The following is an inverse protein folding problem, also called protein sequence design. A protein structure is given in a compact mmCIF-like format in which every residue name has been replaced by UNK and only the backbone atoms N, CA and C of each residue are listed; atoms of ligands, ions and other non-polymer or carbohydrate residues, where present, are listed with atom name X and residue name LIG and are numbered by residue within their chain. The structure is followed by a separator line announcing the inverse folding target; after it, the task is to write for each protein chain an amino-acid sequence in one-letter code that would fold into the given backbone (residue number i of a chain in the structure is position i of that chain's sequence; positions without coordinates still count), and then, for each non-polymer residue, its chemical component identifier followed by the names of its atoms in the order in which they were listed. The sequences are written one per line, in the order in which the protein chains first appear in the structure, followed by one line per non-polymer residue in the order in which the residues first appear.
data_IF_173943719530
#
_entry.id   IF_173943719530
#
_cell.length_a   1.000
_cell.length_b   1.000
_cell.length_c   1.000
_cell.angle_alpha   90.00
_cell.angle_beta   90.00
_cell.angle_gamma   90.00
#
_symmetry.space_group_name_H-M   'P 1'
#
loop_
_entity.id
_entity.type
_entity.pdbx_description
1 polymer ?
#
# COMPACT_ATOMS: atom_id res chain seq x y z
N UNK A 1 46.25 -28.25 -7.50
CA UNK A 1 46.26 -26.87 -7.91
C UNK A 1 44.34 -27.11 -8.73
N UNK A 2 43.38 -27.79 -8.94
CA UNK A 2 42.96 -27.73 -10.04
C UNK A 2 41.82 -28.30 -10.18
N UNK A 3 41.04 -28.28 -8.38
CA UNK A 3 39.69 -28.58 -8.20
C UNK A 3 39.19 -27.21 -7.77
N UNK A 4 39.65 -26.12 -7.65
CA UNK A 4 39.21 -25.01 -7.09
C UNK A 4 38.17 -24.44 -8.49
N UNK A 5 39.21 -24.35 -9.73
CA UNK A 5 38.97 -23.60 -10.83
C UNK A 5 37.58 -24.49 -11.83
N UNK A 6 36.70 -25.67 -11.52
CA UNK A 6 35.63 -26.53 -11.83
C UNK A 6 34.66 -25.82 -10.78
N UNK A 7 34.49 -25.22 -9.61
CA UNK A 7 33.46 -24.73 -8.87
C UNK A 7 33.07 -23.63 -9.44
N UNK A 8 34.31 -22.23 -9.94
CA UNK A 8 33.65 -21.55 -10.42
C UNK A 8 32.96 -21.57 -11.85
N UNK A 9 32.66 -22.30 -12.86
CA UNK A 9 32.35 -22.80 -13.93
C UNK A 9 31.01 -22.90 -13.48
N UNK A 10 30.69 -23.85 -12.72
CA UNK A 10 28.94 -24.38 -12.31
C UNK A 10 28.46 -23.13 -11.74
N UNK A 11 29.20 -22.31 -11.01
CA UNK A 11 28.27 -21.29 -10.36
C UNK A 11 27.90 -20.21 -11.33
N UNK A 12 28.35 -20.32 -12.42
CA UNK A 12 28.32 -18.64 -13.70
C UNK A 12 27.21 -19.25 -14.27
N UNK A 13 26.69 -20.89 -15.00
CA UNK A 13 25.94 -20.94 -15.56
C UNK A 13 24.76 -21.36 -14.13
N UNK A 14 24.86 -21.68 -13.26
CA UNK A 14 23.26 -21.24 -12.16
C UNK A 14 22.85 -19.82 -12.37
N UNK A 15 23.67 -18.88 -12.90
CA UNK A 15 23.30 -17.07 -12.56
C UNK A 15 22.80 -16.68 -13.71
N UNK A 16 22.90 -17.30 -15.02
CA UNK A 16 22.10 -17.05 -16.37
C UNK A 16 20.48 -17.57 -16.56
N UNK A 17 20.77 -18.90 -16.08
CA UNK A 17 19.54 -19.01 -16.54
C UNK A 17 17.70 -18.74 -15.28
N UNK A 18 18.42 -17.38 -14.48
CA UNK A 18 17.39 -16.61 -13.55
C UNK A 18 16.43 -15.85 -13.98
N UNK A 19 17.50 -15.22 -15.57
CA UNK A 19 17.12 -13.88 -16.32
C UNK A 19 15.65 -14.46 -17.44
N UNK A 20 15.83 -15.86 -18.01
CA UNK A 20 14.90 -16.23 -19.22
C UNK A 20 13.85 -16.34 -18.60
N UNK A 21 13.56 -16.93 -17.57
CA UNK A 21 11.32 -16.76 -17.05
C UNK A 21 11.03 -15.90 -16.99
N UNK A 22 11.65 -14.52 -17.09
CA UNK A 22 10.51 -13.98 -16.92
C UNK A 22 9.70 -12.84 -17.95
N UNK A 23 10.05 -13.43 -19.08
CA UNK A 23 9.83 -12.95 -20.24
C UNK A 23 8.10 -13.43 -21.18
N UNK A 24 8.12 -14.76 -20.53
CA UNK A 24 6.89 -15.52 -20.99
C UNK A 24 5.62 -14.68 -19.96
N UNK A 25 5.82 -13.79 -19.18
CA UNK A 25 4.70 -13.41 -18.03
C UNK A 25 4.36 -12.06 -18.81
N UNK A 26 4.60 -11.54 -19.86
CA UNK A 26 4.40 -10.04 -20.68
C UNK A 26 3.57 -10.23 -21.35
N UNK A 27 2.86 -11.39 -22.36
CA UNK A 27 2.22 -11.22 -23.10
C UNK A 27 1.07 -11.79 -22.63
N UNK A 28 0.80 -11.66 -22.20
CA UNK A 28 -0.68 -11.56 -21.30
C UNK A 28 -1.27 -10.82 -20.74
N UNK A 29 -0.64 -9.08 -20.91
CA UNK A 29 -1.46 -8.56 -19.97
C UNK A 29 -2.97 -8.27 -20.21
N UNK A 30 -3.36 -8.81 -19.05
CA UNK A 30 -5.12 -8.71 -19.31
C UNK A 30 -4.97 -6.84 -19.78
N UNK A 31 -5.49 -6.65 -20.48
CA UNK A 31 -6.10 -5.54 -20.75
C UNK A 31 -6.15 -4.82 -19.18
N UNK A 32 -5.38 -4.00 -19.00
CA UNK A 32 -6.31 -3.66 -17.52
C UNK A 32 -7.45 -2.54 -17.96
N UNK A 33 -8.68 -3.23 -18.04
CA UNK A 33 -9.89 -2.46 -17.90
C UNK A 33 -9.58 -1.22 -16.80
N UNK A 34 -9.22 -0.43 -17.26
CA UNK A 34 -8.85 0.93 -15.99
C UNK A 34 -9.87 1.76 -16.63
N UNK A 35 -10.67 1.12 -17.54
CA UNK A 35 -11.45 2.58 -17.75
C UNK A 35 -13.04 1.65 -17.80
N UNK A 36 -13.82 2.21 -17.27
CA UNK A 36 -14.84 1.35 -16.63
C UNK A 36 -15.97 1.69 -18.35
N UNK A 37 -15.53 2.71 -18.79
CA UNK A 37 -16.58 2.57 -19.94
C UNK A 37 -15.54 2.36 -21.47
N UNK A 38 -15.95 1.72 -22.23
CA UNK A 38 -15.09 1.02 -23.34
C UNK A 38 -14.55 2.83 -24.16
N UNK A 39 -13.56 2.40 -25.15
CA UNK A 39 -13.44 2.79 -26.52
C UNK A 39 -14.47 3.89 -26.68
N UNK A 40 -14.29 4.92 -27.53
CA UNK A 40 -14.91 5.84 -28.00
C UNK A 40 -15.22 4.76 -28.99
N UNK A 41 -14.58 4.46 -30.23
CA UNK A 41 -15.17 3.59 -31.47
C UNK A 41 -15.78 2.66 -30.84
N UNK A 42 -15.77 2.05 -29.81
CA UNK A 42 -17.01 0.91 -29.56
C UNK A 42 -18.70 1.37 -28.65
N UNK A 43 -18.40 2.64 -27.93
CA UNK A 43 -19.75 3.19 -28.23
C UNK A 43 -20.15 4.01 -29.37
N UNK A 44 -19.45 4.43 -30.23
CA UNK A 44 -19.76 4.59 -31.57
C UNK A 44 -20.90 3.36 -32.12
N UNK A 45 -19.71 2.16 -32.20
CA UNK A 45 -20.73 1.36 -32.89
C UNK A 45 -22.46 0.90 -31.88
N UNK A 46 -21.76 0.91 -30.83
CA UNK A 46 -22.84 0.35 -30.04
C UNK A 46 -24.37 1.61 -30.12
N UNK A 47 -23.94 2.98 -30.71
CA UNK A 47 -25.00 3.93 -31.03
C UNK A 47 -25.46 3.68 -32.51
N UNK A 48 -24.66 3.41 -33.48
CA UNK A 48 -25.16 3.04 -34.74
C UNK A 48 -26.36 1.88 -34.50
N UNK A 49 -25.64 0.80 -33.73
CA UNK A 49 -26.75 -0.23 -33.21
C UNK A 49 -28.08 0.04 -32.93
N UNK A 50 -27.69 0.33 -31.68
CA UNK A 50 -29.36 1.13 -30.72
C UNK A 50 -29.16 2.25 -30.71
N UNK A 51 -29.69 3.54 -31.20
CA UNK A 51 -29.61 4.95 -30.74
C UNK A 51 -30.11 4.89 -29.73
N UNK A 52 -29.53 5.98 -28.27
CA UNK A 52 -29.97 6.02 -26.74
C UNK A 52 -29.06 5.00 -26.02
N UNK A 53 -28.35 4.22 -26.60
CA UNK A 53 -27.81 2.98 -25.76
C UNK A 53 -27.03 3.57 -24.69
N UNK A 54 -25.98 4.31 -25.97
CA UNK A 54 -24.31 5.16 -25.24
C UNK A 54 -24.83 5.62 -24.13
N UNK A 55 -26.16 6.52 -24.33
CA UNK A 55 -26.81 7.53 -23.14
C UNK A 55 -26.92 6.46 -21.98
N UNK A 56 -27.64 5.29 -22.10
CA UNK A 56 -27.87 4.40 -21.05
C UNK A 56 -26.64 3.68 -20.33
N UNK A 57 -26.01 3.74 -21.01
CA UNK A 57 -24.93 2.83 -20.54
C UNK A 57 -24.31 3.87 -19.49
N UNK A 58 -23.99 5.37 -20.16
CA UNK A 58 -23.36 5.83 -18.77
C UNK A 58 -24.42 6.21 -18.22
N UNK A 59 -25.54 6.80 -18.00
CA UNK A 59 -26.47 7.00 -16.72
C UNK A 59 -25.98 5.48 -16.14
N UNK A 60 -26.26 4.43 -16.37
CA UNK A 60 -25.69 2.95 -15.44
C UNK A 60 -24.19 3.25 -14.73
N UNK A 61 -22.85 3.08 -15.77
CA UNK A 61 -21.83 3.85 -15.29
C UNK A 61 -21.58 4.63 -13.68
N UNK A 62 -22.25 5.44 -14.42
CA UNK A 62 -22.22 6.54 -13.51
C UNK A 62 -22.73 6.06 -12.32
N UNK A 63 -23.94 6.06 -12.26
CA UNK A 63 -24.78 5.14 -11.07
C UNK A 63 -23.69 3.66 -9.83
N UNK A 64 -23.28 3.27 -11.01
CA UNK A 64 -22.50 1.97 -10.59
C UNK A 64 -20.99 2.68 -9.71
N UNK A 65 -20.49 3.93 -10.22
CA UNK A 65 -19.39 4.41 -10.01
C UNK A 65 -19.92 5.41 -8.81
N UNK A 66 -21.03 6.25 -8.81
CA UNK A 66 -21.44 6.52 -7.97
C UNK A 66 -21.70 5.67 -6.01
N UNK A 67 -22.26 4.52 -6.71
CA UNK A 67 -22.39 3.56 -5.69
C UNK A 67 -21.24 2.42 -5.12
N UNK A 68 -20.34 2.81 -6.41
CA UNK A 68 -18.85 2.00 -5.43
C UNK A 68 -17.88 3.20 -4.74
N UNK A 69 -18.42 4.98 -5.06
CA UNK A 69 -17.28 5.65 -4.28
C UNK A 69 -18.44 5.80 -2.93
N UNK A 70 -19.60 6.06 -2.62
CA UNK A 70 -20.08 6.17 -1.49
C UNK A 70 -19.49 4.46 -0.48
N UNK A 71 -19.49 3.26 -1.44
CA UNK A 71 -19.32 2.27 -0.33
C UNK A 71 -17.63 2.38 0.12
N UNK A 72 -17.08 3.03 -0.57
CA UNK A 72 -15.17 3.15 0.01
C UNK A 72 -15.46 4.10 0.69
N UNK A 73 -15.91 4.94 0.65
CA UNK A 73 -16.22 6.04 1.84
C UNK A 73 -17.08 5.28 3.26
N UNK A 74 -17.69 5.11 3.04
CA UNK A 74 -18.59 4.03 4.57
C UNK A 74 -17.68 3.24 4.65
N UNK A 75 -16.87 1.83 4.11
CA UNK A 75 -15.47 1.45 5.07
C UNK A 75 -14.34 2.21 5.24
N UNK A 76 -13.94 3.26 4.71
CA UNK A 76 -13.06 4.12 5.20
C UNK A 76 -13.71 4.64 6.67
N UNK A 77 -14.60 5.61 6.67
CA UNK A 77 -15.07 6.15 7.57
C UNK A 77 -15.19 4.88 8.76
N UNK A 78 -15.66 3.78 8.64
CA UNK A 78 -16.26 2.80 9.50
C UNK A 78 -15.40 2.53 10.35
N UNK A 79 -13.89 2.02 9.22
CA UNK A 79 -12.55 1.99 9.62
C UNK A 79 -11.91 3.00 10.58
N UNK A 80 -11.63 3.89 10.19
CA UNK A 80 -11.59 5.14 11.07
C UNK A 80 -12.00 5.54 12.03
N UNK A 81 -13.47 4.97 12.14
CA UNK A 81 -14.67 5.54 13.49
C UNK A 81 -13.54 3.92 14.55
N UNK A 82 -13.91 2.55 14.09
CA UNK A 82 -13.49 1.58 14.63
C UNK A 82 -11.73 1.79 15.74
N UNK A 83 -11.10 1.89 14.61
CA UNK A 83 -9.48 2.84 15.33
C UNK A 83 -9.51 3.53 16.45
N UNK A 84 -10.91 4.64 16.30
CA UNK A 84 -10.42 5.46 17.20
C UNK A 84 -11.34 5.29 18.43
N UNK A 85 -12.28 4.15 18.56
CA UNK A 85 -13.15 4.01 19.69
C UNK A 85 -12.15 2.73 20.12
N UNK A 86 -11.09 2.23 19.58
CA UNK A 86 -10.44 1.16 20.31
C UNK A 86 -9.42 1.66 20.87
N UNK A 87 -9.06 2.76 20.12
CA UNK A 87 -8.03 3.38 21.39
C UNK A 87 -8.47 4.22 22.53
N UNK A 88 -9.50 4.74 22.12
CA UNK A 88 -10.01 5.60 23.43
C UNK A 88 -10.58 4.39 24.66
N UNK A 89 -11.28 3.11 24.07
CA UNK A 89 -11.45 2.17 25.07
C UNK A 89 -10.05 1.76 26.01
N UNK A 90 -9.11 1.66 24.89
CA UNK A 90 -8.03 1.45 25.63
C UNK A 90 -7.32 2.53 26.50
N UNK A 91 -7.38 3.61 26.30
CA UNK A 91 -6.93 4.83 27.22
C UNK A 91 -7.49 4.57 28.21
N UNK A 92 -9.05 4.52 28.24
CA UNK A 92 -10.21 4.52 29.23
C UNK A 92 -9.59 3.18 30.21
N UNK A 93 -9.49 2.49 29.50
CA UNK A 93 -8.88 0.97 30.79
C UNK A 93 -7.86 0.97 31.44
N UNK A 94 -6.92 1.41 30.92
CA UNK A 94 -5.46 2.11 31.84
C UNK A 94 -5.61 3.16 32.71
N UNK A 95 -6.60 4.35 32.30
CA UNK A 95 -6.78 5.36 33.45
C UNK A 95 -7.39 4.31 34.54
N UNK A 96 -8.41 3.01 33.93
CA UNK A 96 -9.51 2.78 34.87
C UNK A 96 -8.46 1.86 36.06
N UNK A 97 -7.37 1.33 35.27
CA UNK A 97 -6.40 0.36 36.22
C UNK A 97 -5.23 0.82 36.95
N UNK A 98 -4.79 2.21 36.32
CA UNK A 98 -3.55 3.00 37.15
C UNK A 98 -4.81 3.55 38.33
N UNK A 99 -5.96 3.72 38.39
CA UNK A 99 -6.54 4.15 39.80
C UNK A 99 -7.25 2.94 40.50
N UNK A 100 -7.30 2.01 39.99
CA UNK A 100 -7.63 0.65 40.91
C UNK A 100 -6.23 0.41 41.74
N UNK A 101 -4.98 0.21 40.88
CA UNK A 101 -3.62 0.28 41.11
C UNK A 101 -3.45 1.25 42.92
N UNK A 102 -3.82 2.75 42.59
CA UNK A 102 -3.88 3.60 43.37
C UNK A 102 -4.48 3.32 44.50
N UNK A 103 -5.41 2.79 44.38
CA UNK A 103 -6.65 2.72 45.77
C UNK A 103 -6.17 1.20 46.15
N UNK A 104 -5.63 0.47 45.78
CA UNK A 104 -4.58 -0.85 46.68
C UNK A 104 -3.38 -0.27 47.46
N UNK A 105 -2.72 0.35 46.51
CA UNK A 105 -1.35 1.26 47.46
C UNK A 105 -2.05 1.76 48.65
N UNK A 106 -2.93 2.54 48.70
CA UNK A 106 -3.68 3.25 49.56
C UNK A 106 -4.26 2.86 50.65
N UNK A 107 -4.94 1.51 50.03
CA UNK A 107 -5.47 0.19 51.18
C UNK A 107 -4.22 -0.71 51.77
N UNK A 108 -2.87 0.10 51.27
CA UNK A 108 -1.73 -0.91 51.97
C UNK A 108 -1.09 -2.64 51.38
N UNK A 109 -2.19 -2.64 50.16
CA UNK A 109 -1.94 -4.13 49.71
C UNK A 109 -1.08 -4.20 48.50
N UNK A 110 0.42 -3.34 49.06
CA UNK A 110 1.20 -3.19 47.87
C UNK A 110 1.65 -4.06 47.23
N UNK A 111 1.59 -5.53 48.01
CA UNK A 111 2.24 -6.94 47.39
C UNK A 111 1.22 -7.24 45.86
N UNK A 112 -0.12 -6.86 46.15
CA UNK A 112 -1.06 -7.20 45.11
C UNK A 112 -1.35 -6.33 44.20
N UNK A 113 -1.27 -4.74 44.39
CA UNK A 113 -0.76 -3.69 43.46
C UNK A 113 0.29 -4.06 42.46
N UNK A 114 1.72 -4.96 43.28
CA UNK A 114 2.65 -5.13 42.20
C UNK A 114 2.16 -6.34 41.29
N UNK A 115 2.21 -7.13 42.04
CA UNK A 115 1.11 -8.43 41.21
C UNK A 115 0.65 -8.15 39.76
N UNK A 116 -0.90 -7.26 40.58
CA UNK A 116 -1.66 -6.62 39.17
C UNK A 116 -1.08 -5.99 37.71
N UNK A 117 0.13 -4.76 38.11
CA UNK A 117 0.84 -4.05 37.65
C UNK A 117 1.74 -5.40 36.61
N UNK A 118 2.39 -6.04 37.30
CA UNK A 118 3.26 -6.49 36.26
C UNK A 118 2.24 -7.41 35.55
N UNK A 119 1.40 -7.91 36.05
CA UNK A 119 0.32 -8.87 34.77
C UNK A 119 -0.31 -7.94 33.67
N UNK A 120 -0.44 -6.47 33.65
CA UNK A 120 -0.93 -5.89 33.15
C UNK A 120 0.06 -5.41 32.12
N UNK A 121 1.28 -5.08 32.50
CA UNK A 121 2.61 -4.94 31.54
C UNK A 121 3.02 -6.10 30.60
N UNK A 122 3.17 -7.51 31.42
CA UNK A 122 3.23 -8.00 30.09
C UNK A 122 2.23 -8.46 29.42
N UNK A 123 0.89 -8.69 29.70
CA UNK A 123 -0.57 -8.84 28.40
C UNK A 123 -0.08 -7.35 27.46
N UNK A 124 -0.29 -5.98 27.98
CA UNK A 124 -0.32 -5.20 26.53
C UNK A 124 1.14 -4.93 26.18
N UNK A 125 2.57 -5.56 26.53
CA UNK A 125 3.75 -5.75 26.02
C UNK A 125 3.35 -7.01 24.90
N UNK A 126 3.10 -8.14 25.28
CA UNK A 126 2.29 -9.16 24.36
C UNK A 126 1.59 -8.45 23.06
N UNK A 127 0.22 -7.93 23.84
CA UNK A 127 -0.46 -7.35 22.70
C UNK A 127 0.50 -5.98 21.50
N UNK A 128 1.66 -5.25 21.99
CA UNK A 128 1.97 -4.49 21.34
C UNK A 128 3.03 -5.47 20.30
N UNK A 129 3.70 -6.44 20.93
CA UNK A 129 4.52 -7.69 19.95
C UNK A 129 3.85 -7.58 18.78
N UNK A 130 2.64 -8.74 18.96
CA UNK A 130 1.78 -9.26 18.27
C UNK A 130 0.90 -7.96 17.12
N UNK A 131 0.76 -6.93 17.80
CA UNK A 131 -0.05 -6.02 16.45
C UNK A 131 1.39 -5.38 15.88
N UNK A 132 2.40 -5.13 16.17
CA UNK A 132 3.77 -4.41 15.64
C UNK A 132 3.77 -6.01 14.81
N UNK A 133 4.02 -7.21 14.85
CA UNK A 133 4.20 -8.08 14.15
C UNK A 133 3.07 -8.60 12.76
N UNK A 134 1.82 -8.09 13.01
CA UNK A 134 1.26 -8.32 11.73
C UNK A 134 0.86 -6.93 10.97
N UNK A 135 1.45 -5.37 11.60
CA UNK A 135 1.85 -4.58 11.32
C UNK A 135 3.23 -4.99 10.12
N UNK A 136 3.76 -5.51 10.52
CA UNK A 136 5.44 -5.24 9.64
C UNK A 136 5.00 -6.96 8.50
N UNK A 137 4.31 -8.04 8.95
CA UNK A 137 3.78 -9.00 7.82
C UNK A 137 2.91 -8.12 6.88
N UNK A 138 1.99 -7.78 7.15
CA UNK A 138 0.81 -6.92 6.39
C UNK A 138 1.07 -5.48 6.02
N UNK A 139 2.97 -5.40 5.87
CA UNK A 139 2.78 -3.79 5.47
C UNK A 139 3.60 -4.14 4.06
N UNK A 140 3.26 -5.53 3.39
CA UNK A 140 3.59 -5.60 1.99
C UNK A 140 2.05 -4.81 1.51
N UNK A 141 1.85 -4.09 1.57
CA UNK A 141 1.00 -2.96 0.96
C UNK A 141 1.88 -2.91 -0.63
N UNK A 142 0.73 -3.27 -1.74
CA UNK A 142 1.15 -3.04 -2.71
C UNK A 142 2.40 -1.76 -3.05
N UNK A 143 3.33 -1.03 -3.60
CA UNK A 143 3.79 -0.13 -3.57
C UNK A 143 3.43 0.11 -4.38
N UNK A 144 2.51 1.18 -4.14
CA UNK A 144 1.67 2.19 -5.62
C UNK A 144 2.78 2.59 -6.45
N UNK A 145 3.28 1.56 -7.27
CA UNK A 145 4.56 1.90 -8.46
C UNK A 145 4.41 2.95 -9.34
N UNK A 146 3.54 3.99 -9.05
CA UNK A 146 3.26 4.82 -9.80
C UNK A 146 3.56 6.61 -9.80
N UNK A 147 4.21 6.89 -8.00
CA UNK A 147 4.11 8.04 -7.56
C UNK A 147 6.27 8.18 -7.69
N UNK A 148 7.00 7.26 -7.65
CA UNK A 148 8.08 7.31 -7.57
C UNK A 148 8.87 7.56 -9.45
N UNK A 149 8.39 6.91 -10.11
CA UNK A 149 8.68 6.99 -11.18
C UNK A 149 8.58 8.31 -12.00
N UNK A 150 7.12 9.03 -11.78
CA UNK A 150 7.05 10.21 -12.18
C UNK A 150 8.10 11.52 -11.80
N UNK A 151 8.27 11.39 -10.65
CA UNK A 151 9.62 12.35 -10.04
C UNK A 151 10.76 11.88 -10.86
N UNK A 152 11.28 10.58 -10.77
CA UNK A 152 12.64 10.29 -11.38
C UNK A 152 12.64 11.00 -13.13
N UNK A 153 11.62 11.04 -14.02
CA UNK A 153 11.23 10.98 -15.58
C UNK A 153 11.26 12.93 -15.16
N UNK A 154 10.82 13.59 -14.08
CA UNK A 154 10.75 15.28 -14.20
C UNK A 154 12.26 15.45 -14.00
N UNK A 155 13.33 14.90 -12.79
CA UNK A 155 14.13 15.27 -13.18
C UNK A 155 15.03 14.93 -14.23
N UNK A 156 15.12 13.71 -15.11
CA UNK A 156 15.78 13.66 -16.18
C UNK A 156 15.86 14.83 -17.15
N UNK A 157 14.35 14.94 -17.20
CA UNK A 157 13.87 16.61 -18.46
C UNK A 157 14.60 17.78 -17.90
N UNK A 158 14.82 17.67 -16.30
CA UNK A 158 15.38 19.16 -16.07
C UNK A 158 16.80 18.91 -16.73
N UNK A 159 17.72 17.79 -16.53
CA UNK A 159 18.88 17.98 -16.67
C UNK A 159 18.90 18.22 -18.46
N UNK A 160 18.56 17.55 -19.09
CA UNK A 160 18.35 17.90 -20.52
C UNK A 160 18.15 19.17 -20.98
N UNK A 161 17.52 20.16 -20.28
CA UNK A 161 16.92 21.19 -20.93
C UNK A 161 17.94 22.21 -19.98
N UNK A 162 19.24 21.52 -18.86
CA UNK A 162 20.05 22.67 -18.83
C UNK A 162 21.54 22.28 -19.72
N UNK A 163 21.79 21.17 -20.05
CA UNK A 163 22.50 20.77 -21.28
C UNK A 163 22.15 21.47 -22.02
N UNK A 164 20.86 21.57 -22.88
CA UNK A 164 20.38 22.53 -24.29
C UNK A 164 20.95 23.85 -24.28
N UNK A 165 20.31 23.78 -22.87
CA UNK A 165 20.39 25.83 -22.84
C UNK A 165 22.03 26.33 -22.81
N UNK A 166 23.01 24.91 -21.94
CA UNK A 166 24.22 25.41 -21.99
C UNK A 166 25.22 25.12 -23.25
N UNK A 167 24.82 24.39 -24.32
CA UNK A 167 25.08 24.54 -25.51
C UNK A 167 23.98 25.58 -26.78
N UNK A 168 23.25 26.15 -26.04
CA UNK A 168 23.37 27.70 -26.61
C UNK A 168 23.70 28.33 -26.84
N UNK A 169 24.39 28.46 -25.69
CA UNK A 169 25.32 29.60 -25.31
C UNK A 169 26.56 29.52 -25.61
N UNK A 170 26.84 28.59 -25.73
CA UNK A 170 28.18 28.32 -26.55
C UNK A 170 28.67 28.39 -27.65
N UNK A 171 27.18 27.60 -28.70
CA UNK A 171 27.03 28.60 -30.18
C UNK A 171 27.12 29.97 -30.44
N UNK A 172 26.13 31.14 -29.45
CA UNK A 172 26.19 32.34 -29.89
C UNK A 172 27.08 33.44 -28.79
N UNK A 173 28.30 32.61 -28.53
CA UNK A 173 29.40 33.30 -28.40
C UNK A 173 30.81 32.82 -28.99
#
# INVERSE_FOLDING_TARGET
MTLKKQNKIQKNKMQNNRNRRNDYKNSRKPETIKDIIPSSEILEKFEDALPGSVAQLIDMAEKEQRHRHNWQDRYLKSHNISSRIGKACGLSYNIALLYLIYNLINSGEKELALKLFSINAAVTAFVIIITTFERRVFSRRPRVRGKDDNRKRNNDKRDDRRENNENRRVRAA
#
